data_IF_845396404046
#
_entry.id   IF_845396404046
#
_cell.length_a   1.000
_cell.length_b   1.000
_cell.length_c   1.000
_cell.angle_alpha   90.00
_cell.angle_beta   90.00
_cell.angle_gamma   90.00
#
_symmetry.space_group_name_H-M   'P 1'
#
loop_
_entity.id
_entity.type
_entity.pdbx_description
1 polymer ?
#
# COMPACT_ATOMS: atom_id res chain seq x y z
N UNK A 1 -65.38 -28.73 -46.16
CA UNK A 1 -65.46 -29.23 -47.13
C UNK A 1 -64.43 -30.27 -47.09
N UNK A 2 -64.57 -31.57 -47.83
CA UNK A 2 -63.74 -32.77 -48.20
C UNK A 2 -62.31 -33.20 -48.01
N UNK A 3 -62.02 -34.20 -47.54
CA UNK A 3 -62.46 -35.21 -48.43
C UNK A 3 -61.63 -36.24 -47.78
N UNK A 4 -61.67 -37.28 -47.22
CA UNK A 4 -61.69 -39.05 -47.71
C UNK A 4 -60.07 -38.91 -48.16
N UNK A 5 -59.06 -40.26 -47.87
CA UNK A 5 -59.88 -42.22 -47.94
C UNK A 5 -58.59 -42.65 -47.35
N UNK A 6 -59.01 -43.82 -46.69
CA UNK A 6 -58.87 -45.10 -47.03
C UNK A 6 -57.92 -45.65 -47.66
N UNK A 7 -56.94 -46.74 -47.21
CA UNK A 7 -57.80 -47.91 -47.18
C UNK A 7 -56.53 -48.99 -46.02
N UNK A 8 -57.21 -49.92 -45.51
CA UNK A 8 -57.09 -51.56 -45.55
C UNK A 8 -55.47 -52.49 -45.82
N UNK A 9 -55.32 -53.03 -45.15
CA UNK A 9 -55.81 -54.70 -44.44
C UNK A 9 -54.13 -55.58 -44.49
N UNK A 10 -53.79 -55.93 -43.78
CA UNK A 10 -54.52 -57.33 -42.42
C UNK A 10 -53.12 -58.11 -42.12
N UNK A 11 -53.78 -58.15 -40.87
CA UNK A 11 -53.45 -59.37 -39.76
C UNK A 11 -52.03 -59.86 -40.01
N UNK A 12 -51.53 -60.33 -39.12
CA UNK A 12 -51.04 -61.70 -38.37
C UNK A 12 -50.60 -61.34 -36.90
N UNK A 13 -50.56 -62.46 -35.87
CA UNK A 13 -50.40 -62.56 -34.74
C UNK A 13 -48.88 -62.42 -34.96
N UNK A 14 -47.77 -62.07 -33.39
CA UNK A 14 -47.05 -63.44 -32.90
C UNK A 14 -46.83 -62.61 -31.18
N UNK A 15 -47.62 -63.47 -30.11
CA UNK A 15 -47.55 -63.33 -29.10
C UNK A 15 -46.21 -63.31 -28.86
N UNK A 16 -45.13 -62.69 -27.80
CA UNK A 16 -43.60 -63.20 -27.14
C UNK A 16 -43.58 -62.69 -25.92
N UNK A 17 -43.61 -63.42 -24.83
CA UNK A 17 -43.78 -63.21 -23.60
C UNK A 17 -42.38 -62.49 -23.15
N UNK A 18 -42.22 -61.53 -22.94
CA UNK A 18 -41.06 -60.84 -22.50
C UNK A 18 -40.58 -61.19 -20.67
N UNK A 19 -39.65 -61.68 -20.51
CA UNK A 19 -38.81 -62.13 -19.12
C UNK A 19 -38.22 -61.08 -18.86
N UNK A 20 -38.38 -60.15 -18.29
CA UNK A 20 -37.80 -59.00 -17.48
C UNK A 20 -36.65 -59.55 -16.40
N UNK A 21 -35.74 -59.63 -16.42
CA UNK A 21 -34.14 -59.98 -16.04
C UNK A 21 -33.93 -58.77 -14.72
N UNK A 22 -34.54 -58.63 -14.37
CA UNK A 22 -33.87 -57.51 -13.23
C UNK A 22 -32.22 -57.26 -12.66
N UNK A 23 -31.27 -57.14 -13.32
CA UNK A 23 -30.10 -57.20 -12.51
C UNK A 23 -29.89 -55.55 -11.65
N UNK A 24 -29.92 -55.95 -10.44
CA UNK A 24 -29.85 -55.41 -9.48
C UNK A 24 -27.95 -54.85 -9.60
N UNK A 25 -27.91 -53.87 -9.74
CA UNK A 25 -26.26 -53.29 -9.73
C UNK A 25 -26.64 -52.55 -8.23
N UNK A 26 -25.50 -53.71 -7.76
CA UNK A 26 -24.75 -52.57 -6.41
C UNK A 26 -23.93 -51.54 -6.94
N UNK A 27 -24.51 -50.40 -6.44
CA UNK A 27 -22.85 -49.62 -6.68
C UNK A 27 -22.43 -49.27 -5.30
N UNK A 28 -21.50 -49.52 -5.23
CA UNK A 28 -20.39 -49.13 -4.65
C UNK A 28 -20.29 -47.34 -4.15
N UNK A 29 -20.64 -46.77 -3.96
CA UNK A 29 -21.09 -45.65 -3.20
C UNK A 29 -19.64 -45.41 -2.53
N UNK A 30 -18.39 -45.18 -3.38
CA UNK A 30 -17.34 -44.58 -2.97
C UNK A 30 -17.30 -43.11 -2.16
N UNK A 31 -17.84 -42.54 -1.04
CA UNK A 31 -17.21 -41.83 -0.41
C UNK A 31 -16.35 -40.50 -0.56
N UNK A 32 -16.45 -39.97 -1.81
CA UNK A 32 -15.71 -39.16 -1.61
C UNK A 32 -14.74 -38.32 -0.38
N UNK A 33 -14.16 -38.05 0.17
CA UNK A 33 -13.27 -37.23 1.23
C UNK A 33 -14.22 -36.10 0.78
N UNK A 34 -14.35 -35.37 2.17
CA UNK A 34 -15.29 -34.27 1.87
C UNK A 34 -13.69 -32.99 1.07
N UNK A 35 -14.24 -31.82 0.47
CA UNK A 35 -13.39 -31.20 -0.11
C UNK A 35 -12.65 -30.49 1.08
N UNK A 36 -11.56 -30.47 1.76
CA UNK A 36 -11.25 -29.09 2.55
C UNK A 36 -10.25 -28.47 2.16
N UNK A 37 -10.88 -27.21 1.47
CA UNK A 37 -9.96 -26.35 0.66
C UNK A 37 -8.52 -26.67 1.49
N UNK A 38 -7.23 -25.83 0.40
CA UNK A 38 -6.28 -26.25 0.79
C UNK A 38 -6.39 -25.24 1.65
N UNK A 39 -5.77 -26.16 3.03
CA UNK A 39 -4.67 -25.20 4.12
C UNK A 39 -3.51 -24.60 3.59
N UNK A 40 -3.93 -22.85 3.59
CA UNK A 40 -2.74 -22.05 3.02
C UNK A 40 -1.93 -22.24 4.28
N UNK A 41 -0.93 -23.11 4.38
CA UNK A 41 -0.12 -22.85 5.36
C UNK A 41 1.37 -21.87 4.51
N UNK A 42 0.30 -20.46 4.72
CA UNK A 42 1.37 -19.52 4.79
C UNK A 42 2.78 -19.75 5.73
N UNK A 43 3.67 -20.55 5.11
CA UNK A 43 5.36 -20.39 5.92
C UNK A 43 5.26 -18.80 6.58
N UNK A 44 5.40 -18.57 7.31
CA UNK A 44 5.32 -17.22 7.72
C UNK A 44 7.16 -16.80 7.62
N UNK A 45 7.36 -17.00 6.18
CA UNK A 45 8.02 -15.83 5.57
C UNK A 45 8.24 -14.44 6.46
N UNK A 46 9.48 -14.17 7.22
CA UNK A 46 9.60 -12.89 7.65
C UNK A 46 9.22 -11.77 6.87
N UNK A 47 8.49 -10.66 7.83
CA UNK A 47 9.56 -10.21 8.55
C UNK A 47 8.70 -9.04 9.41
N UNK A 48 8.51 -8.88 10.65
CA UNK A 48 8.22 -8.08 11.33
C UNK A 48 9.31 -6.94 10.97
N UNK A 49 8.48 -5.51 10.50
CA UNK A 49 9.25 -4.59 9.83
C UNK A 49 9.07 -3.42 10.85
N UNK A 50 10.46 -2.83 11.25
CA UNK A 50 10.63 -1.94 12.02
C UNK A 50 10.96 -0.37 11.39
N UNK A 51 10.27 0.31 11.40
CA UNK A 51 10.34 1.80 10.76
C UNK A 51 10.44 2.86 11.58
N UNK A 52 11.79 3.89 11.43
CA UNK A 52 11.56 5.11 12.06
C UNK A 52 11.12 5.90 10.91
N UNK A 53 10.25 6.63 11.41
CA UNK A 53 9.62 8.12 11.20
C UNK A 53 10.55 9.78 11.60
N UNK A 54 10.88 10.50 10.67
CA UNK A 54 11.75 11.52 11.08
C UNK A 54 11.08 12.81 10.29
N UNK A 55 10.52 13.93 11.16
CA UNK A 55 10.00 14.88 10.08
C UNK A 55 9.17 15.90 11.32
N UNK A 56 7.98 16.77 11.17
CA UNK A 56 7.41 17.04 11.31
C UNK A 56 5.99 17.35 11.56
N UNK A 57 5.17 18.30 11.55
CA UNK A 57 4.08 18.39 11.72
C UNK A 57 2.82 17.28 10.64
N UNK A 58 3.52 17.79 9.75
CA UNK A 58 3.24 16.79 8.22
C UNK A 58 3.16 15.07 8.35
N UNK A 59 4.03 14.58 9.65
CA UNK A 59 4.64 13.37 10.10
C UNK A 59 3.39 12.47 11.27
N UNK A 60 3.60 13.86 12.08
CA UNK A 60 2.53 13.27 13.76
C UNK A 60 1.58 13.67 13.58
N UNK A 61 0.64 14.62 12.52
CA UNK A 61 -0.57 14.61 12.13
C UNK A 61 -1.70 13.29 11.65
N UNK A 62 -2.57 13.14 12.94
CA UNK A 62 -3.30 12.06 12.79
C UNK A 62 -3.06 10.52 12.98
N UNK A 63 -1.81 10.37 13.43
CA UNK A 63 -0.99 9.65 13.81
C UNK A 63 -0.34 8.80 12.79
N UNK A 64 -0.02 9.46 11.45
CA UNK A 64 0.71 8.53 10.41
C UNK A 64 1.37 7.10 10.87
N UNK A 65 2.43 7.43 11.46
CA UNK A 65 2.99 6.10 11.77
C UNK A 65 1.92 4.53 12.53
N UNK A 66 1.06 5.68 12.99
CA UNK A 66 0.02 4.12 13.86
C UNK A 66 -0.97 3.74 12.33
N UNK A 67 -1.18 4.59 11.14
CA UNK A 67 -2.09 4.44 10.30
C UNK A 67 -1.27 3.41 9.13
N UNK A 68 0.06 3.79 8.89
CA UNK A 68 0.65 2.45 8.34
C UNK A 68 0.70 0.83 8.87
N UNK A 69 1.31 1.34 10.64
CA UNK A 69 1.17 0.22 11.90
C UNK A 69 -0.13 -0.75 11.26
N UNK A 70 -1.21 0.44 11.01
CA UNK A 70 -2.60 -0.40 10.72
C UNK A 70 -2.77 -1.11 9.64
N UNK A 71 -2.58 -0.48 8.29
CA UNK A 71 -2.25 -1.05 7.08
C UNK A 71 -1.49 -2.47 6.97
N UNK A 72 -0.77 -2.42 7.76
CA UNK A 72 0.37 -3.72 8.03
C UNK A 72 -0.43 -4.92 8.50
N UNK A 73 -0.84 -4.69 9.84
CA UNK A 73 -1.97 -5.73 10.48
C UNK A 73 -2.68 -6.06 9.77
N UNK A 74 -3.80 -5.31 9.10
CA UNK A 74 -5.05 -5.52 7.29
C UNK A 74 -4.61 -6.49 6.47
N UNK A 75 -2.97 -6.42 6.83
CA UNK A 75 -2.23 -7.31 5.42
C UNK A 75 -1.72 -8.15 5.55
N UNK A 76 -1.95 -8.72 7.09
CA UNK A 76 -0.93 -9.87 7.82
C UNK A 76 0.40 -9.58 8.31
N UNK A 77 0.80 -8.45 7.96
CA UNK A 77 2.08 -7.89 8.20
C UNK A 77 2.61 -7.14 9.31
N UNK A 78 3.38 -7.57 10.65
CA UNK A 78 3.19 -6.78 11.57
C UNK A 78 4.78 -5.33 11.43
N UNK A 79 4.12 -4.23 11.17
CA UNK A 79 4.33 -2.83 11.39
C UNK A 79 5.10 -2.75 12.44
N UNK A 80 6.58 -2.38 12.79
CA UNK A 80 6.77 -1.33 13.88
C UNK A 80 7.25 -0.22 13.85
N UNK A 81 6.32 0.96 14.43
CA UNK A 81 7.18 2.51 14.46
C UNK A 81 7.23 3.29 15.40
N UNK A 82 8.48 3.99 15.34
CA UNK A 82 9.07 4.87 16.09
C UNK A 82 8.79 5.99 15.40
N UNK A 83 8.60 7.36 15.84
CA UNK A 83 8.82 8.47 15.32
C UNK A 83 9.51 9.09 16.33
N UNK A 84 10.23 10.35 15.47
CA UNK A 84 11.75 11.54 16.14
C UNK A 84 10.26 12.81 15.29
N UNK A 85 9.39 13.18 15.18
CA UNK A 85 8.86 14.61 14.91
C UNK A 85 8.71 15.63 15.87
N UNK A 86 8.98 16.58 15.95
CA UNK A 86 8.63 17.98 16.33
C UNK A 86 8.26 18.94 15.48
N UNK A 87 7.43 19.85 15.86
CA UNK A 87 6.67 21.24 15.59
C UNK A 87 7.36 22.19 14.64
N UNK A 88 7.42 22.03 13.50
CA UNK A 88 8.48 22.99 12.63
C UNK A 88 9.61 22.85 12.15
N UNK A 89 9.97 21.32 12.75
CA UNK A 89 11.53 20.61 12.08
C UNK A 89 12.04 20.66 11.10
N UNK A 90 13.49 21.21 10.88
CA UNK A 90 13.50 20.40 9.47
C UNK A 90 14.70 19.68 9.63
N UNK A 91 14.83 18.85 8.46
CA UNK A 91 15.98 17.46 8.50
C UNK A 91 17.02 18.10 9.26
N UNK A 92 17.56 19.47 9.38
CA UNK A 92 18.86 19.95 9.68
C UNK A 92 18.90 19.94 11.21
N UNK A 93 17.73 20.27 11.46
CA UNK A 93 17.35 20.07 13.27
C UNK A 93 17.82 18.92 13.99
N UNK A 94 17.02 17.70 13.41
CA UNK A 94 17.22 16.37 13.58
C UNK A 94 18.47 16.20 13.55
N UNK A 95 19.37 16.57 12.50
CA UNK A 95 20.72 15.92 12.54
C UNK A 95 21.65 16.93 13.35
N UNK A 96 21.09 17.91 13.85
CA UNK A 96 22.18 18.68 14.77
C UNK A 96 22.05 18.06 15.71
N UNK A 97 20.72 17.83 16.55
CA UNK A 97 19.99 16.84 18.15
C UNK A 97 20.90 15.61 18.08
N UNK A 98 21.24 15.15 17.38
CA UNK A 98 22.06 13.74 16.97
C UNK A 98 21.17 12.64 17.61
N UNK A 99 19.87 12.61 17.53
CA UNK A 99 18.54 11.55 17.94
C UNK A 99 18.97 10.68 17.28
N UNK A 100 18.57 10.96 15.73
CA UNK A 100 18.02 9.88 14.87
C UNK A 100 19.55 9.24 14.31
N UNK A 101 20.83 9.71 14.43
CA UNK A 101 22.13 9.11 14.62
C UNK A 101 22.37 8.14 15.59
N UNK A 102 21.40 8.16 17.27
CA UNK A 102 21.78 7.41 18.14
C UNK A 102 20.11 5.87 17.80
N UNK A 103 19.64 6.55 17.48
CA UNK A 103 18.39 5.42 16.76
C UNK A 103 18.78 4.85 15.27
N UNK A 104 19.45 5.23 14.54
CA UNK A 104 19.96 4.57 13.53
C UNK A 104 20.67 3.12 13.44
N UNK A 105 21.83 3.99 14.78
CA UNK A 105 23.08 3.43 15.10
C UNK A 105 22.43 1.49 15.22
N UNK A 106 21.64 1.70 15.90
CA UNK A 106 21.01 0.48 16.92
C UNK A 106 20.90 -0.77 15.99
N UNK A 107 20.84 -0.78 14.77
CA UNK A 107 20.49 -2.02 13.62
C UNK A 107 18.74 -2.33 13.69
N UNK A 108 18.24 -1.67 14.15
CA UNK A 108 16.61 -2.22 14.72
C UNK A 108 15.78 -1.71 13.66
N UNK A 109 16.31 -1.10 12.63
CA UNK A 109 15.25 -0.43 11.23
C UNK A 109 15.59 -0.69 9.89
N UNK A 110 14.47 -1.89 9.70
CA UNK A 110 14.52 -2.14 8.19
C UNK A 110 14.18 -0.67 7.24
N UNK A 111 14.06 0.47 7.79
CA UNK A 111 13.20 1.71 7.21
C UNK A 111 13.51 3.06 8.35
N UNK A 112 14.18 3.91 7.60
CA UNK A 112 14.28 5.43 7.45
C UNK A 112 13.41 5.99 6.97
N UNK A 113 12.02 6.40 7.35
CA UNK A 113 11.36 7.76 6.64
C UNK A 113 11.60 9.09 7.04
N UNK A 114 11.96 9.79 5.87
CA UNK A 114 12.07 11.27 6.28
C UNK A 114 11.04 12.32 5.63
N UNK A 115 10.90 13.27 6.23
CA UNK A 115 10.21 14.45 5.71
C UNK A 115 10.64 15.25 5.78
N UNK A 116 11.00 16.64 5.26
CA UNK A 116 11.33 17.84 4.59
C UNK A 116 10.10 19.04 4.27
N UNK A 117 10.11 20.16 4.40
CA UNK A 117 9.11 20.94 4.73
C UNK A 117 9.44 22.37 4.97
N UNK A 118 8.97 23.39 4.42
CA UNK A 118 8.42 23.54 2.71
C UNK A 118 9.64 23.37 2.12
N UNK A 119 9.50 22.22 0.78
CA UNK A 119 10.64 22.26 -0.02
C UNK A 119 10.37 22.27 -1.30
N UNK A 120 9.55 23.30 -1.94
CA UNK A 120 9.56 23.48 -3.27
C UNK A 120 10.59 25.09 -3.69
N UNK A 121 10.94 25.49 -2.42
CA UNK A 121 11.83 26.88 -2.65
C UNK A 121 13.11 26.32 -2.63
N UNK A 122 14.45 26.87 -3.01
CA UNK A 122 16.02 27.06 -2.63
C UNK A 122 16.21 26.34 -1.65
N UNK A 123 15.80 26.99 -0.75
CA UNK A 123 16.08 26.38 0.96
C UNK A 123 15.45 25.22 1.28
N UNK A 124 14.47 24.68 1.41
CA UNK A 124 13.95 23.74 1.45
C UNK A 124 14.95 22.57 0.67
N UNK A 125 15.08 22.81 -0.89
CA UNK A 125 15.68 22.07 -1.60
C UNK A 125 17.10 21.59 -0.96
N UNK A 126 17.82 22.48 -0.69
CA UNK A 126 19.20 22.41 -0.08
C UNK A 126 18.92 21.47 1.04
N UNK A 127 18.04 22.36 1.95
CA UNK A 127 17.79 20.94 3.48
C UNK A 127 17.77 19.75 3.23
N UNK A 128 16.52 19.13 2.02
CA UNK A 128 16.43 18.07 1.83
C UNK A 128 17.32 17.04 0.85
N UNK A 129 18.12 18.11 -0.06
CA UNK A 129 19.27 16.99 -0.59
C UNK A 129 20.49 16.62 0.58
N UNK A 130 21.18 17.52 1.34
CA UNK A 130 21.86 18.01 2.05
C UNK A 130 21.89 16.55 3.12
N UNK A 131 20.83 17.02 3.66
CA UNK A 131 20.38 16.46 5.00
C UNK A 131 20.06 14.43 4.80
N UNK A 132 19.37 14.65 3.25
CA UNK A 132 19.14 13.67 2.77
C UNK A 132 19.93 12.40 3.01
N UNK A 133 21.07 13.67 1.74
CA UNK A 133 22.08 12.37 1.20
C UNK A 133 23.11 12.25 2.98
N UNK A 134 22.79 13.25 4.07
CA UNK A 134 23.98 11.97 5.53
C UNK A 134 23.22 11.25 5.70
N UNK A 135 21.71 11.70 6.06
CA UNK A 135 20.95 10.40 6.56
C UNK A 135 21.15 8.98 5.75
N UNK A 136 21.33 9.15 4.45
CA UNK A 136 21.41 7.95 3.66
C UNK A 136 22.94 7.21 3.91
N UNK A 137 23.80 8.67 4.31
CA UNK A 137 25.19 7.73 4.37
C UNK A 137 25.30 6.97 6.13
N UNK A 138 24.36 7.68 6.40
CA UNK A 138 24.73 7.23 7.93
C UNK A 138 23.52 5.70 7.90
N UNK A 139 22.50 5.78 7.21
CA UNK A 139 22.24 4.10 6.78
C UNK A 139 22.82 3.06 6.39
N UNK A 140 23.14 3.41 5.38
CA UNK A 140 24.33 2.30 5.15
C UNK A 140 25.25 1.13 5.87
N UNK A 141 25.75 1.61 6.71
CA UNK A 141 26.30 0.84 7.80
C UNK A 141 25.63 -0.57 8.94
N UNK A 142 24.16 0.51 8.76
CA UNK A 142 23.08 -0.46 9.41
C UNK A 142 22.14 -1.35 8.61
N UNK A 143 22.42 -1.33 7.17
CA UNK A 143 21.53 -1.77 6.47
C UNK A 143 20.12 -1.00 6.31
N UNK A 144 20.01 -0.46 6.64
CA UNK A 144 18.85 0.23 6.71
C UNK A 144 18.39 1.23 5.66
N UNK A 145 17.30 1.08 4.64
CA UNK A 145 17.00 1.36 3.85
C UNK A 145 15.82 2.70 3.86
N UNK A 146 16.88 4.12 3.67
CA UNK A 146 16.09 5.21 3.78
C UNK A 146 14.63 5.70 2.05
N UNK A 147 13.84 5.97 2.70
CA UNK A 147 12.68 6.45 1.90
C UNK A 147 12.17 8.17 2.13
N UNK A 148 12.05 8.74 1.69
CA UNK A 148 11.57 10.01 1.64
C UNK A 148 10.08 10.07 1.19
N UNK A 149 9.26 10.86 2.36
CA UNK A 149 7.95 10.83 2.21
C UNK A 149 8.21 12.29 1.61
N UNK A 150 7.26 12.44 0.39
CA UNK A 150 6.95 13.26 -0.91
C UNK A 150 5.76 14.23 -0.16
N UNK A 151 6.03 15.88 0.79
CA UNK A 151 4.97 16.13 1.02
C UNK A 151 3.90 17.06 0.11
N UNK A 152 3.20 17.85 0.16
CA UNK A 152 2.72 18.53 -0.64
C UNK A 152 2.84 19.99 -0.26
N UNK A 153 2.65 21.00 -0.96
CA UNK A 153 2.08 22.66 -0.25
C UNK A 153 1.07 22.82 0.06
N UNK A 154 1.27 24.31 0.99
CA UNK A 154 -0.06 24.77 1.06
C UNK A 154 -0.84 25.29 0.01
N UNK A 155 -2.41 24.79 0.24
CA UNK A 155 -3.67 25.11 -0.98
C UNK A 155 -3.24 26.33 -1.30
N UNK A 156 -2.85 27.61 -0.84
CA UNK A 156 -2.68 28.50 -1.54
C UNK A 156 -1.50 28.70 -1.94
N UNK A 157 -0.56 27.76 -2.03
CA UNK A 157 0.93 27.49 -2.92
C UNK A 157 0.40 26.34 -4.22
N UNK A 158 -0.48 25.67 -4.60
CA UNK A 158 -0.87 24.70 -5.61
C UNK A 158 0.03 25.02 -6.72
N UNK A 159 0.02 25.72 -7.08
CA UNK A 159 1.36 25.92 -8.00
C UNK A 159 2.44 25.53 -7.87
N UNK A 160 3.07 25.30 -6.86
CA UNK A 160 4.56 24.95 -6.31
C UNK A 160 4.49 23.49 -6.23
N UNK A 161 3.49 22.85 -6.45
CA UNK A 161 3.86 20.89 -6.44
C UNK A 161 4.76 20.63 -7.47
N UNK A 162 4.91 21.16 -8.58
CA UNK A 162 5.76 20.58 -9.30
C UNK A 162 7.85 20.75 -8.85
N UNK A 163 7.73 22.02 -8.12
CA UNK A 163 8.71 22.31 -7.17
C UNK A 163 8.91 21.36 -6.18
N UNK A 164 8.11 21.04 -5.49
CA UNK A 164 7.96 19.77 -4.51
C UNK A 164 8.07 18.20 -5.09
N UNK A 165 7.75 18.27 -6.18
CA UNK A 165 7.78 16.51 -7.17
C UNK A 165 8.65 16.78 -7.77
N UNK A 166 9.64 17.52 -8.00
CA UNK A 166 11.17 17.80 -8.64
C UNK A 166 11.52 17.47 -7.18
N UNK A 167 12.03 18.30 -6.84
CA UNK A 167 13.19 18.20 -5.34
C UNK A 167 13.01 17.03 -4.22
N UNK A 168 11.85 16.44 -4.61
CA UNK A 168 12.17 14.76 -3.99
C UNK A 168 12.11 14.00 -4.79
N UNK A 169 11.77 13.94 -6.04
CA UNK A 169 12.67 13.19 -6.97
C UNK A 169 13.87 13.33 -7.21
N UNK A 170 14.88 14.34 -7.15
CA UNK A 170 16.08 14.19 -7.54
C UNK A 170 16.64 13.94 -5.85
N UNK A 171 16.03 13.81 -4.50
CA UNK A 171 16.83 13.85 -3.20
C UNK A 171 16.73 12.29 -3.49
N UNK A 172 15.44 11.79 -4.00
CA UNK A 172 15.48 10.41 -4.14
C UNK A 172 16.68 9.02 -5.17
N UNK A 173 16.66 10.15 -6.03
CA UNK A 173 17.91 9.55 -7.36
C UNK A 173 18.91 9.56 -6.67
N UNK A 174 19.38 11.14 -6.47
CA UNK A 174 20.58 11.25 -6.24
C UNK A 174 21.14 10.05 -4.66
N UNK A 175 20.22 9.94 -3.94
CA UNK A 175 21.08 8.99 -3.06
C UNK A 175 20.73 7.83 -2.88
N UNK A 176 19.97 7.45 -4.35
CA UNK A 176 19.30 5.53 -4.69
C UNK A 176 18.54 5.37 -3.29
N UNK A 177 17.81 6.08 -3.34
CA UNK A 177 16.58 6.06 -2.10
C UNK A 177 15.16 5.87 -2.68
N UNK A 178 14.65 5.05 -1.32
CA UNK A 178 12.88 4.86 -1.82
C UNK A 178 12.33 6.41 -2.50
N UNK A 179 11.30 6.19 -2.53
CA UNK A 179 10.06 7.78 -2.87
C UNK A 179 9.02 7.25 -2.55
N UNK A 180 8.53 8.08 -1.40
CA UNK A 180 6.79 7.79 -1.19
C UNK A 180 6.36 8.69 -2.04
N UNK A 181 5.30 8.29 -2.99
CA UNK A 181 5.33 9.84 -3.80
C UNK A 181 3.80 10.39 -3.66
N UNK A 182 3.61 11.40 -2.17
CA UNK A 182 2.04 10.95 -1.83
C UNK A 182 1.63 12.13 -2.62
N UNK A 183 2.96 13.29 -2.42
CA UNK A 183 2.59 15.20 -3.34
C UNK A 183 2.36 14.76 -4.87
N UNK A 184 2.72 13.83 -5.67
CA UNK A 184 2.27 13.25 -6.96
C UNK A 184 0.97 13.08 -6.87
N UNK A 185 0.35 12.44 -5.94
CA UNK A 185 -0.84 11.27 -5.84
C UNK A 185 -1.90 12.31 -5.96
N UNK A 186 -1.70 13.08 -4.41
CA UNK A 186 -2.50 14.28 -4.09
C UNK A 186 -2.59 15.23 -5.35
N UNK A 187 -1.37 15.67 -5.95
CA UNK A 187 -1.65 16.85 -7.07
C UNK A 187 -3.00 15.98 -8.18
N UNK A 188 -1.92 14.55 -8.19
CA UNK A 188 -3.03 14.42 -9.39
C UNK A 188 -4.73 14.02 -9.03
N UNK A 189 -4.98 13.26 -8.02
CA UNK A 189 -5.89 13.53 -7.13
C UNK A 189 -7.10 15.10 -7.07
N UNK A 190 -6.49 15.87 -6.89
CA UNK A 190 -6.81 17.03 -7.11
C UNK A 190 -6.93 17.98 -8.53
N UNK A 191 -6.26 17.52 -9.58
CA UNK A 191 -6.39 17.88 -11.08
C UNK A 191 -7.57 17.31 -11.80
N UNK A 192 -7.97 15.38 -10.89
CA UNK A 192 -8.60 14.65 -11.78
C UNK A 192 -9.77 15.21 -11.32
N UNK A 193 -10.06 15.42 -9.60
CA UNK A 193 -11.46 15.26 -8.99
C UNK A 193 -12.43 16.80 -8.79
N UNK A 194 -11.41 17.96 -8.43
CA UNK A 194 -11.22 18.88 -7.79
C UNK A 194 -11.50 18.70 -6.67
N UNK A 195 -11.53 17.25 -5.88
CA UNK A 195 -11.94 17.23 -4.40
C UNK A 195 -10.62 17.59 -3.61
N UNK A 196 -10.37 18.73 -3.22
CA UNK A 196 -9.44 19.04 -2.08
C UNK A 196 -9.55 18.79 -0.55
N UNK A 197 -10.41 17.59 -0.60
CA UNK A 197 -10.28 17.16 1.21
C UNK A 197 -9.38 16.38 1.48
N UNK A 198 -7.99 16.44 0.65
CA UNK A 198 -7.21 15.63 1.83
C UNK A 198 -6.26 17.19 2.76
N UNK A 199 -6.65 17.89 2.89
CA UNK A 199 -5.69 18.78 2.84
C UNK A 199 -7.33 18.98 4.31
N UNK A 200 -6.56 19.55 5.29
CA UNK A 200 -7.02 19.98 6.69
C UNK A 200 -7.60 21.36 6.36
N UNK A 201 -8.23 22.04 7.77
CA UNK A 201 -8.99 23.13 7.94
C UNK A 201 -8.11 24.43 7.51
N UNK A 202 -7.13 23.88 7.73
CA UNK A 202 -6.23 25.48 7.68
C UNK A 202 -5.63 25.33 6.95
N UNK A 203 -6.01 24.32 5.03
CA UNK A 203 -5.24 24.21 3.95
C UNK A 203 -4.02 24.04 4.00
N UNK A 204 -3.15 23.10 4.55
CA UNK A 204 -1.84 22.65 4.77
C UNK A 204 -1.54 21.60 5.86
N UNK A 205 -2.45 20.88 6.99
CA UNK A 205 -2.07 20.02 7.51
C UNK A 205 -2.91 18.88 6.90
N UNK A 206 -2.55 17.55 6.50
CA UNK A 206 -3.29 16.50 6.42
C UNK A 206 -4.89 16.70 7.09
N UNK A 207 -5.88 16.78 6.23
CA UNK A 207 -7.05 16.07 7.09
C UNK A 207 -6.52 14.21 7.46
N UNK A 208 -7.52 13.75 7.99
CA UNK A 208 -7.83 12.21 8.28
C UNK A 208 -7.82 11.11 7.11
N UNK A 209 -8.29 11.98 5.94
CA UNK A 209 -8.37 11.31 4.67
C UNK A 209 -7.42 11.65 3.61
N UNK A 210 -6.62 12.80 4.07
CA UNK A 210 -5.18 13.18 3.68
C UNK A 210 -4.02 11.98 3.92
N UNK A 211 -4.13 11.64 5.59
CA UNK A 211 -3.16 11.12 6.20
C UNK A 211 -3.19 9.70 5.51
N UNK A 212 -4.94 9.12 5.80
CA UNK A 212 -4.19 7.54 5.13
C UNK A 212 -4.47 7.63 3.76
N UNK A 213 -4.50 8.33 3.20
CA UNK A 213 -4.11 8.28 1.75
C UNK A 213 -2.18 8.75 1.54
N UNK A 214 -1.62 9.08 2.52
CA UNK A 214 -0.43 9.54 3.05
C UNK A 214 -0.07 7.79 3.47
N UNK A 215 -0.79 6.82 4.31
CA UNK A 215 0.19 6.06 4.69
C UNK A 215 -0.13 4.70 3.87
N UNK A 216 -1.17 4.97 2.94
CA UNK A 216 -1.42 3.70 1.93
C UNK A 216 -0.47 3.72 1.38
N UNK A 217 0.29 5.31 0.33
CA UNK A 217 1.00 5.54 -0.31
C UNK A 217 2.74 4.50 -0.27
N UNK A 218 3.19 4.99 1.47
CA UNK A 218 3.86 4.78 2.31
C UNK A 218 4.66 3.15 2.73
N UNK A 219 2.57 2.71 2.97
CA UNK A 219 2.77 1.34 3.06
C UNK A 219 2.91 0.30 1.68
N UNK A 220 2.57 0.76 0.49
CA UNK A 220 2.72 0.05 -0.77
C UNK A 220 4.15 0.20 -1.34
N UNK A 221 5.06 1.37 -0.99
CA UNK A 221 5.99 1.70 -1.50
C UNK A 221 7.21 0.81 -0.60
N UNK A 222 6.79 0.68 0.52
CA UNK A 222 7.92 0.14 1.73
C UNK A 222 8.28 -1.81 1.60
N UNK A 223 6.24 -1.89 1.76
CA UNK A 223 5.88 -3.43 1.97
C UNK A 223 5.43 -3.86 0.63
N UNK A 224 4.82 -3.30 -0.03
CA UNK A 224 4.00 -3.72 -1.06
C UNK A 224 4.25 -3.25 -2.87
N UNK A 225 5.49 -3.86 -3.12
CA UNK A 225 6.03 -2.72 -4.61
C UNK A 225 4.75 -3.97 -5.14
#
# INVERSE_FOLDING_TARGET
MKNLCQYSLSRIRIIASLIILSITTEACEKTEPAFQPPIVIVNPSDSTKSILFVGNSLTYYNDLPGLVSKLGKDSGIVIKTEMVAYPNYALEDHWNDGQIQTLIATKKYDFVVVQQGPSSQAEGREILLDYGARIKNLCIPHNTKLAFFMVWPTFANFQTFDGVIKNYTDAAVTTNSLLCPVGTAWKEHFLATGDYSYYGPDKFHPSQKGSENAALIIFKTLIKK
#
